data_IF_392407647698
#
_entry.id   IF_392407647698
#
_cell.length_a   1.000
_cell.length_b   1.000
_cell.length_c   1.000
_cell.angle_alpha   90.00
_cell.angle_beta   90.00
_cell.angle_gamma   90.00
#
_symmetry.space_group_name_H-M   'P 1'
#
loop_
_entity.id
_entity.type
_entity.pdbx_description
1 polymer ?
#
# COMPACT_ATOMS: atom_id res chain seq x y z
N UNK A 1 -6.65 -25.89 9.56
CA UNK A 1 -7.41 -25.13 9.92
C UNK A 1 -7.79 -24.25 9.25
N UNK A 2 -8.98 -23.69 8.56
CA UNK A 2 -9.31 -22.89 7.90
C UNK A 2 -8.88 -21.52 7.90
N UNK A 3 -7.81 -21.20 7.10
CA UNK A 3 -7.86 -19.51 7.49
C UNK A 3 -8.85 -18.73 6.80
N UNK A 4 -10.00 -18.61 7.97
CA UNK A 4 -10.97 -17.74 7.71
C UNK A 4 -10.69 -16.28 6.88
N UNK A 5 -10.37 -16.53 5.56
CA UNK A 5 -10.42 -15.19 4.92
C UNK A 5 -11.45 -14.03 5.29
N UNK A 6 -11.17 -13.33 5.87
CA UNK A 6 -12.19 -12.25 6.32
C UNK A 6 -12.97 -11.68 5.20
N UNK A 7 -14.35 -13.04 5.26
CA UNK A 7 -15.33 -11.73 3.57
C UNK A 7 -15.07 -10.81 2.95
N UNK A 8 -14.84 -9.77 3.32
CA UNK A 8 -14.12 -8.15 3.30
C UNK A 8 -12.81 -8.30 2.53
N UNK A 9 -11.85 -9.32 3.09
CA UNK A 9 -10.52 -9.53 1.77
C UNK A 9 -10.81 -10.48 0.61
N UNK A 10 -11.83 -11.34 0.85
CA UNK A 10 -11.57 -12.08 -0.36
C UNK A 10 -13.00 -11.18 -1.46
N UNK A 11 -13.71 -10.14 -1.08
CA UNK A 11 -14.02 -8.90 -2.20
C UNK A 11 -13.14 -8.12 -2.78
N UNK A 12 -12.05 -8.27 -2.10
CA UNK A 12 -10.76 -7.33 -2.85
C UNK A 12 -10.24 -8.21 -3.74
N UNK A 13 -9.97 -9.45 -3.93
CA UNK A 13 -9.39 -10.36 -5.18
C UNK A 13 -9.91 -9.39 -6.43
N UNK A 14 -9.44 -9.86 -7.68
CA UNK A 14 -9.71 -8.99 -9.07
C UNK A 14 -10.05 -7.35 -9.06
N UNK A 15 -9.65 -6.48 -7.65
CA UNK A 15 -10.25 -5.17 -7.95
C UNK A 15 -8.90 -4.48 -8.05
N UNK A 16 -9.07 -3.74 -8.51
CA UNK A 16 -8.14 -2.73 -9.01
C UNK A 16 -8.17 -1.25 -7.88
N UNK A 17 -6.86 -1.74 -7.64
CA UNK A 17 -6.15 -0.92 -6.25
C UNK A 17 -5.33 0.04 -6.43
N UNK A 18 -5.03 1.25 -6.15
CA UNK A 18 -4.11 2.24 -6.28
C UNK A 18 -3.29 2.51 -4.73
N UNK A 19 -2.38 1.93 -5.15
CA UNK A 19 -1.08 1.82 -3.87
C UNK A 19 -0.75 3.29 -3.21
N UNK A 20 -0.48 4.29 -2.95
CA UNK A 20 0.26 5.20 -2.37
C UNK A 20 1.01 5.07 -1.13
N UNK A 21 2.40 5.12 -1.12
CA UNK A 21 3.61 4.59 -0.21
C UNK A 21 4.35 5.98 0.12
N UNK A 22 4.10 6.43 1.19
CA UNK A 22 4.72 7.51 1.79
C UNK A 22 6.00 7.33 2.35
N UNK A 23 7.19 7.72 1.93
CA UNK A 23 8.53 7.53 3.14
C UNK A 23 8.40 8.72 3.71
N UNK A 24 8.37 8.51 5.02
CA UNK A 24 8.98 9.76 6.16
C UNK A 24 10.52 9.72 7.01
N UNK A 25 11.01 10.23 6.96
CA UNK A 25 12.09 10.18 7.92
C UNK A 25 12.10 9.93 9.13
N UNK A 26 13.43 10.07 10.12
CA UNK A 26 12.98 9.72 11.16
C UNK A 26 12.19 11.50 12.38
N UNK A 27 12.57 12.34 11.49
CA UNK A 27 12.10 13.40 11.98
C UNK A 27 10.55 14.17 10.77
N UNK A 28 10.23 12.84 10.64
CA UNK A 28 8.63 13.09 10.22
C UNK A 28 9.01 13.71 9.23
N UNK A 29 9.99 14.43 8.21
CA UNK A 29 9.72 14.83 6.85
C UNK A 29 9.96 13.68 5.79
N UNK A 30 9.00 14.21 5.11
CA UNK A 30 8.35 13.26 3.91
C UNK A 30 9.76 12.73 2.65
N UNK A 31 10.48 11.21 3.06
CA UNK A 31 11.37 11.58 1.88
C UNK A 31 11.10 11.76 0.26
N UNK A 32 10.02 10.77 0.34
CA UNK A 32 9.80 10.00 -1.16
C UNK A 32 8.10 9.38 -1.31
N UNK A 33 7.54 10.18 -2.41
CA UNK A 33 6.01 9.06 -2.30
C UNK A 33 6.50 8.07 -3.66
N UNK A 34 5.74 6.97 -3.29
CA UNK A 34 5.59 6.35 -4.52
C UNK A 34 4.20 5.75 -4.95
N UNK A 35 3.79 5.88 -5.95
CA UNK A 35 2.22 5.37 -6.68
C UNK A 35 2.71 4.30 -7.24
N UNK A 36 1.55 3.30 -6.88
CA UNK A 36 1.43 1.94 -7.97
C UNK A 36 -0.01 1.75 -7.91
N UNK A 37 -0.13 1.19 -9.17
CA UNK A 37 -1.37 0.46 -9.50
C UNK A 37 -1.15 -0.61 -9.47
N UNK A 38 -2.31 -1.61 -9.46
CA UNK A 38 -2.28 -2.97 -9.87
C UNK A 38 -3.49 -3.87 -8.92
N UNK A 39 -3.39 -5.12 -9.41
CA UNK A 39 -4.58 -5.80 -9.75
C UNK A 39 -4.99 -6.33 -8.60
N UNK A 40 -5.71 -6.88 -7.01
CA UNK A 40 -5.37 -7.74 -6.40
C UNK A 40 -5.34 -9.46 -6.56
N UNK A 41 -4.66 -9.75 -6.59
CA UNK A 41 -4.26 -11.28 -7.48
C UNK A 41 -4.63 -12.20 -6.16
N UNK A 42 -4.21 -12.00 -4.78
CA UNK A 42 -4.03 -12.73 -3.91
C UNK A 42 -4.46 -12.20 -1.98
N UNK A 43 -5.20 -12.50 -1.19
CA UNK A 43 -5.53 -11.65 -0.23
C UNK A 43 -4.96 -13.39 1.04
N UNK A 44 -4.48 -12.58 2.05
CA UNK A 44 -4.20 -13.63 2.98
C UNK A 44 -3.74 -13.26 4.12
N UNK A 45 -5.17 -13.43 5.57
CA UNK A 45 -4.57 -13.08 6.86
C UNK A 45 -3.10 -13.32 7.75
N UNK A 46 -2.03 -14.15 7.12
CA UNK A 46 -0.64 -14.26 7.96
C UNK A 46 0.36 -13.17 6.60
N UNK A 47 -0.01 -13.89 4.94
CA UNK A 47 0.83 -13.37 3.79
C UNK A 47 0.39 -11.28 3.56
N UNK A 48 -0.86 -11.52 3.73
CA UNK A 48 -1.02 -9.90 3.54
C UNK A 48 -1.79 -10.03 2.51
N UNK A 49 -1.98 -8.60 1.43
CA UNK A 49 -2.95 -8.42 0.18
C UNK A 49 -1.60 -8.42 -1.04
N UNK A 50 -1.92 -9.30 -2.28
CA UNK A 50 -0.60 -9.59 -3.01
C UNK A 50 -1.20 -8.84 -4.52
N UNK A 51 -0.55 -7.61 -4.75
CA UNK A 51 -1.28 -6.62 -5.97
C UNK A 51 -0.14 -7.40 -7.11
N UNK A 52 -0.52 -7.36 -8.21
CA UNK A 52 -0.01 -7.34 -9.56
C UNK A 52 0.00 -6.51 -10.43
N UNK A 53 0.75 -5.84 -10.51
CA UNK A 53 1.17 -4.79 -11.52
C UNK A 53 1.12 -5.03 -12.64
N UNK A 54 0.97 -3.89 -13.89
CA UNK A 54 1.04 -4.50 -15.17
C UNK A 54 2.61 -5.02 -15.78
N UNK A 55 3.62 -4.34 -14.98
CA UNK A 55 5.04 -5.69 -15.28
C UNK A 55 4.99 -6.06 -15.08
N UNK A 56 4.04 -7.03 -14.23
CA UNK A 56 3.90 -8.56 -13.86
C UNK A 56 4.96 -8.49 -12.21
N UNK A 57 4.91 -7.40 -12.18
CA UNK A 57 5.75 -7.44 -10.29
C UNK A 57 4.31 -7.83 -9.41
N UNK A 58 4.62 -8.03 -8.28
CA UNK A 58 3.75 -8.60 -7.11
C UNK A 58 4.56 -7.67 -6.01
N UNK A 59 3.47 -6.96 -5.54
CA UNK A 59 3.61 -6.45 -4.58
C UNK A 59 2.57 -6.85 -3.31
N UNK A 60 3.37 -7.17 -2.28
CA UNK A 60 2.43 -7.85 -0.79
C UNK A 60 2.27 -6.72 -0.28
N UNK A 61 1.23 -5.56 0.50
CA UNK A 61 1.32 -5.36 1.39
C UNK A 61 0.75 -6.02 2.48
N UNK A 62 0.61 -5.56 3.97
CA UNK A 62 -0.11 -6.06 5.02
C UNK A 62 -1.51 -6.35 4.62
N UNK A 63 -2.10 -7.40 5.89
CA UNK A 63 -3.41 -7.61 5.51
C UNK A 63 -4.68 -6.69 6.46
N UNK A 64 -4.25 -5.46 6.39
CA UNK A 64 -4.70 -4.00 7.10
C UNK A 64 -5.68 -3.63 6.04
N UNK A 65 -7.22 -3.59 6.11
CA UNK A 65 -8.33 -2.88 5.80
C UNK A 65 -8.61 -1.44 5.49
N UNK A 66 -7.51 -1.26 7.03
CA UNK A 66 -7.42 0.46 7.39
C UNK A 66 -7.05 1.25 6.41
N UNK A 67 -6.03 1.22 5.33
CA UNK A 67 -5.37 1.96 4.43
C UNK A 67 -6.44 2.09 3.02
N UNK A 68 -7.68 0.94 3.15
CA UNK A 68 -8.39 0.83 1.97
C UNK A 68 -10.06 1.50 2.24
N UNK A 69 -9.56 2.79 1.20
CA UNK A 69 -10.53 3.40 0.16
C UNK A 69 -11.07 3.42 -0.49
N UNK A 70 -12.39 3.61 -0.64
CA UNK A 70 -13.27 3.40 -1.86
C UNK A 70 -12.81 4.53 -2.91
N UNK A 71 -12.19 4.09 -3.94
CA UNK A 71 -11.43 5.58 -5.17
C UNK A 71 -12.81 5.98 -5.81
N UNK A 72 -12.79 7.23 -5.92
CA UNK A 72 -13.55 7.96 -6.81
C UNK A 72 -13.40 7.29 -8.21
N UNK A 73 -14.29 7.53 -9.32
CA UNK A 73 -14.52 7.09 -10.49
C UNK A 73 -13.27 8.48 -11.15
N UNK A 74 -12.35 8.32 -11.28
CA UNK A 74 -11.24 9.32 -12.31
C UNK A 74 -10.41 8.47 -13.03
N UNK A 75 -9.10 9.08 -13.37
CA UNK A 75 -7.94 9.09 -13.84
C UNK A 75 -7.12 9.23 -12.71
N UNK A 76 -6.15 7.62 -12.72
CA UNK A 76 -4.96 8.25 -11.41
C UNK A 76 -3.72 8.05 -12.49
N UNK A 77 -3.03 8.46 -11.88
CA UNK A 77 -1.55 8.17 -12.27
C UNK A 77 -0.56 7.82 -11.94
N UNK A 78 -0.13 6.63 -11.83
CA UNK A 78 1.29 5.65 -11.07
C UNK A 78 2.07 6.38 -11.22
N UNK A 79 3.29 6.21 -10.26
CA UNK A 79 5.06 6.42 -10.28
C UNK A 79 5.74 6.43 -11.92
N UNK A 80 5.18 5.24 -12.03
CA UNK A 80 5.87 4.83 -13.47
C UNK A 80 5.27 5.57 -14.99
N UNK A 81 4.16 6.40 -14.46
CA UNK A 81 3.41 7.05 -15.85
C UNK A 81 2.48 6.72 -16.27
N UNK A 82 1.68 5.14 -15.57
CA UNK A 82 0.85 4.17 -15.82
C UNK A 82 -0.30 5.36 -15.31
N UNK A 83 -1.38 5.01 -16.41
CA UNK A 83 -2.79 5.88 -16.17
C UNK A 83 -4.30 4.60 -15.45
N UNK A 84 -4.49 4.55 -14.77
CA UNK A 84 -5.64 3.49 -14.35
C UNK A 84 -6.74 4.29 -14.17
N UNK A 85 -7.87 4.20 -14.66
CA UNK A 85 -9.52 4.96 -15.17
C UNK A 85 -10.23 3.80 -14.60
N UNK A 86 -10.51 4.55 -13.25
CA UNK A 86 -12.11 4.23 -12.11
C UNK A 86 -10.77 2.84 -11.42
N UNK A 87 -10.12 3.18 -10.53
CA UNK A 87 -9.72 1.85 -9.64
C UNK A 87 -11.07 1.62 -8.74
N UNK A 88 -10.85 0.59 -8.33
CA UNK A 88 -12.10 0.00 -7.09
C UNK A 88 -11.77 0.90 -5.66
N UNK A 89 -10.09 0.67 -5.49
CA UNK A 89 -10.06 1.26 -4.00
C UNK A 89 -8.30 2.20 -4.30
N UNK A 90 -8.33 3.11 -3.87
CA UNK A 90 -7.39 4.05 -2.68
C UNK A 90 -6.74 3.42 -1.67
N UNK A 91 -5.43 2.70 -1.74
CA UNK A 91 -4.78 2.33 -0.16
C UNK A 91 -3.85 3.12 -0.40
N UNK A 92 -3.61 3.78 1.22
CA UNK A 92 -2.47 4.85 1.44
C UNK A 92 -1.39 3.76 2.70
N UNK A 93 -0.11 4.46 2.52
CA UNK A 93 0.49 3.67 3.41
C UNK A 93 1.70 4.48 3.65
N UNK A 94 2.06 5.00 5.08
CA UNK A 94 3.05 5.84 5.41
C UNK A 94 4.02 4.86 5.79
N UNK A 95 5.44 4.84 5.39
CA UNK A 95 6.39 4.12 5.91
C UNK A 95 7.62 5.25 6.60
N UNK A 96 7.12 4.65 7.93
CA UNK A 96 8.25 6.02 9.17
C UNK A 96 9.42 5.26 9.30
N UNK A 97 10.63 6.13 8.82
CA UNK A 97 12.13 4.87 9.38
C UNK A 97 12.13 5.89 11.04
N UNK A 98 12.10 4.05 11.60
CA UNK A 98 11.99 4.38 13.00
C UNK A 98 13.92 4.14 13.85
N UNK A 99 14.49 4.41 13.13
CA UNK A 99 16.12 4.09 13.66
C UNK A 99 16.99 5.26 14.13
N UNK A 100 16.88 6.19 15.47
CA UNK A 100 18.23 7.15 15.47
C UNK A 100 19.36 6.87 14.93
N UNK A 101 19.85 7.73 14.27
CA UNK A 101 21.42 8.16 13.30
C UNK A 101 22.61 7.74 14.29
N UNK A 102 22.22 7.50 15.72
CA UNK A 102 23.49 7.21 16.46
C UNK A 102 23.51 5.76 16.80
N UNK A 103 23.17 4.81 15.69
CA UNK A 103 23.76 3.60 16.13
C UNK A 103 24.66 2.45 14.97
N UNK A 104 25.81 2.23 15.51
CA UNK A 104 27.00 1.43 14.52
C UNK A 104 26.34 0.55 13.26
N UNK A 105 26.04 0.47 12.34
CA UNK A 105 25.47 -0.50 11.09
C UNK A 105 25.97 -2.02 11.84
N UNK A 106 24.96 -2.66 11.74
CA UNK A 106 24.86 -4.15 11.76
C UNK A 106 23.44 -4.33 11.40
N UNK A 107 22.17 -4.35 12.38
CA UNK A 107 21.56 -5.09 12.36
C UNK A 107 19.95 -4.31 11.81
N UNK A 108 19.55 -4.11 10.86
CA UNK A 108 18.13 -4.20 9.99
C UNK A 108 17.73 -2.82 9.97
N UNK A 109 17.32 -1.65 8.71
CA UNK A 109 16.42 -1.09 8.72
C UNK A 109 14.93 -0.87 9.38
N UNK A 110 14.67 -0.42 10.23
CA UNK A 110 13.33 -0.75 11.01
C UNK A 110 12.36 0.25 10.24
N UNK A 111 11.77 0.35 9.10
CA UNK A 111 10.60 0.69 8.79
C UNK A 111 9.28 0.19 9.43
N UNK A 112 8.48 1.45 10.15
CA UNK A 112 6.97 1.19 10.46
C UNK A 112 5.91 1.69 9.36
N UNK A 113 5.31 0.58 8.88
CA UNK A 113 4.50 0.75 7.84
C UNK A 113 3.01 0.65 9.24
N UNK A 114 2.47 2.15 8.96
CA UNK A 114 1.58 2.81 9.47
C UNK A 114 0.30 3.04 8.32
N UNK A 115 -0.88 2.12 8.57
CA UNK A 115 -1.53 2.28 7.51
C UNK A 115 -2.83 3.43 7.87
N UNK A 116 -2.71 4.61 6.85
CA UNK A 116 -3.06 6.00 6.63
C UNK A 116 -4.35 5.19 6.65
N UNK A 117 -4.78 6.36 7.91
CA UNK A 117 -6.47 6.22 8.10
C UNK A 117 -7.09 7.72 7.48
N UNK A 118 -6.75 8.17 6.92
CA UNK A 118 -7.11 9.51 6.40
C UNK A 118 -7.42 9.11 4.52
N UNK A 119 -8.27 9.73 4.33
CA UNK A 119 -8.31 9.18 2.87
C UNK A 119 -7.54 10.45 1.72
N UNK A 120 -6.99 9.76 0.90
CA UNK A 120 -6.05 11.04 0.20
C UNK A 120 -7.05 12.19 -0.30
N UNK A 121 -7.28 13.01 -0.12
CA UNK A 121 -7.85 14.06 -0.92
C UNK A 121 -6.93 14.45 -2.02
N UNK A 122 -7.57 13.89 -2.97
CA UNK A 122 -7.83 14.14 -4.46
C UNK A 122 -8.17 15.44 -4.89
N UNK A 123 -7.43 16.23 -4.75
CA UNK A 123 -7.99 17.90 -5.29
C UNK A 123 -7.48 18.09 -6.86
#
# INVERSE_FOLDING_TARGET
MADILAPELAALIDKRAMVGISYFDINGDTLQQRMLAGTVVRVTAKDGITLRQQNEEEFTLPSSMASWFLAPAGNYKSSDGEIISNPDYLVTWDVHRCQDADKPEGEHQWWEWVANTTPPSVG
#
